data_IF_730623000014
#
_entry.id   IF_730623000014
#
_cell.length_a   1.000
_cell.length_b   1.000
_cell.length_c   1.000
_cell.angle_alpha   90.00
_cell.angle_beta   90.00
_cell.angle_gamma   90.00
#
_symmetry.space_group_name_H-M   'P 1'
#
loop_
_entity.id
_entity.type
_entity.pdbx_description
1 polymer ?
#
# COMPACT_ATOMS: atom_id res chain seq x y z
N UNK A 1 29.50 53.19 13.79
CA UNK A 1 30.05 51.88 14.64
C UNK A 1 28.94 50.96 15.29
N UNK A 2 27.82 51.48 15.88
CA UNK A 2 27.25 50.68 17.00
C UNK A 2 26.21 49.86 15.85
N UNK A 3 25.75 50.08 14.83
CA UNK A 3 24.99 49.53 13.49
C UNK A 3 25.54 48.16 13.31
N UNK A 4 27.06 48.19 12.57
CA UNK A 4 27.52 46.97 12.18
C UNK A 4 27.89 46.31 12.90
N UNK A 5 28.26 46.58 14.68
CA UNK A 5 28.21 45.58 16.04
C UNK A 5 26.78 45.12 16.52
N UNK A 6 26.01 45.74 16.02
CA UNK A 6 25.02 44.63 16.55
C UNK A 6 24.33 44.12 15.52
N UNK A 7 24.25 44.37 13.86
CA UNK A 7 23.96 43.40 12.68
C UNK A 7 25.30 42.29 13.12
N UNK A 8 26.06 42.10 13.17
CA UNK A 8 26.81 40.98 13.40
C UNK A 8 26.19 40.34 14.72
N UNK A 9 26.32 40.44 15.58
CA UNK A 9 25.79 40.32 16.83
C UNK A 9 24.06 39.04 16.44
N UNK A 10 23.53 39.83 15.81
CA UNK A 10 21.89 39.79 15.29
C UNK A 10 22.24 38.24 13.59
N UNK A 11 23.51 38.69 13.24
CA UNK A 11 23.68 37.42 12.53
C UNK A 11 24.07 36.00 12.61
N UNK A 12 25.12 36.41 13.69
CA UNK A 12 25.11 34.91 15.01
C UNK A 12 24.28 34.49 15.86
N UNK A 13 23.05 35.30 16.10
CA UNK A 13 22.41 35.10 17.16
C UNK A 13 20.77 35.01 16.66
N UNK A 14 20.60 35.46 15.21
CA UNK A 14 19.56 35.43 14.78
C UNK A 14 18.76 34.27 14.26
N UNK A 15 18.06 33.89 13.74
CA UNK A 15 16.78 33.08 13.91
C UNK A 15 17.19 32.61 12.42
N UNK A 16 17.92 33.09 11.25
CA UNK A 16 18.67 33.10 10.02
C UNK A 16 19.66 32.85 10.11
N UNK A 17 20.62 32.68 10.91
CA UNK A 17 21.83 32.11 10.89
C UNK A 17 22.55 30.79 10.13
N UNK A 18 23.14 30.50 9.57
CA UNK A 18 23.43 29.10 8.75
C UNK A 18 23.34 27.96 9.54
N UNK A 19 22.84 28.13 11.24
CA UNK A 19 22.48 26.43 11.72
C UNK A 19 20.99 26.37 11.50
N UNK A 20 20.23 27.47 11.19
CA UNK A 20 18.73 27.14 10.79
C UNK A 20 19.01 26.51 9.84
N UNK A 21 19.71 26.82 9.17
CA UNK A 21 19.49 25.87 7.54
C UNK A 21 20.13 24.69 7.54
N UNK A 22 21.27 24.37 8.70
CA UNK A 22 21.56 23.38 8.44
C UNK A 22 20.53 22.01 9.26
N UNK A 23 19.57 22.78 9.85
CA UNK A 23 18.50 21.59 10.92
C UNK A 23 17.47 21.66 9.81
N UNK A 24 17.02 22.65 9.12
CA UNK A 24 16.26 22.90 7.85
C UNK A 24 16.29 21.38 7.32
N UNK A 25 17.74 21.58 6.09
CA UNK A 25 18.63 20.55 5.33
C UNK A 25 18.23 19.57 5.76
N UNK A 26 18.73 19.09 6.94
CA UNK A 26 18.62 17.46 7.60
C UNK A 26 17.23 16.96 7.56
N UNK A 27 16.26 17.89 7.99
CA UNK A 27 14.97 17.18 8.59
C UNK A 27 14.46 17.08 6.85
N UNK A 28 14.68 18.05 5.87
CA UNK A 28 14.32 17.51 4.54
C UNK A 28 14.98 16.65 3.80
N UNK A 29 16.36 15.97 4.17
CA UNK A 29 16.98 14.74 4.21
C UNK A 29 16.66 13.32 4.88
N UNK A 30 16.14 13.76 6.09
CA UNK A 30 15.47 12.39 6.75
C UNK A 30 14.06 12.75 6.22
N UNK A 31 12.88 13.34 5.82
CA UNK A 31 11.75 13.28 5.25
C UNK A 31 11.78 12.36 3.84
N UNK A 32 12.71 12.94 3.00
CA UNK A 32 12.88 12.51 1.56
C UNK A 32 14.12 10.80 1.29
N UNK A 33 14.68 10.64 2.84
CA UNK A 33 14.54 9.28 2.92
C UNK A 33 13.64 8.02 3.30
N UNK A 34 12.50 8.59 3.95
CA UNK A 34 11.41 8.18 4.40
C UNK A 34 10.32 8.54 3.31
N UNK A 35 9.96 9.06 2.21
CA UNK A 35 9.50 9.34 1.21
C UNK A 35 10.14 7.87 0.06
N UNK A 36 11.51 8.11 0.28
CA UNK A 36 11.89 6.82 -1.00
C UNK A 36 11.63 5.76 -0.08
N UNK A 37 11.44 5.60 0.95
CA UNK A 37 11.29 3.92 1.48
C UNK A 37 10.31 3.59 1.18
N UNK A 38 8.91 4.14 1.78
CA UNK A 38 7.92 4.06 1.34
C UNK A 38 7.61 4.09 0.08
N UNK A 39 8.07 5.09 -0.91
CA UNK A 39 7.85 4.71 -2.11
C UNK A 39 8.00 3.42 -2.90
N UNK A 40 9.35 2.98 -2.62
CA UNK A 40 10.39 1.73 -3.04
C UNK A 40 8.76 0.42 -2.56
N UNK A 41 8.77 0.74 -1.17
CA UNK A 41 7.67 -0.46 -0.40
C UNK A 41 6.35 -0.33 -1.35
N UNK A 42 5.96 0.45 -2.13
CA UNK A 42 4.66 0.79 -2.89
C UNK A 42 5.01 0.30 -4.41
N UNK A 43 6.20 0.42 -4.67
CA UNK A 43 6.61 0.22 -5.89
C UNK A 43 6.61 -1.58 -6.12
N UNK A 44 7.08 -2.38 -4.99
CA UNK A 44 7.24 -3.53 -4.75
C UNK A 44 5.61 -3.95 -5.02
N UNK A 45 4.96 -3.96 -3.91
CA UNK A 45 3.66 -4.10 -3.83
C UNK A 45 2.60 -3.90 -5.30
N UNK A 46 2.74 -2.58 -5.91
CA UNK A 46 2.20 -2.31 -7.01
C UNK A 46 3.04 -3.34 -8.02
N UNK A 47 4.02 -4.12 -8.30
CA UNK A 47 4.45 -5.07 -9.12
C UNK A 47 3.72 -6.08 -8.48
N UNK A 48 3.98 -6.48 -7.55
CA UNK A 48 3.36 -7.96 -7.25
C UNK A 48 1.77 -7.66 -7.75
N UNK A 49 0.88 -7.11 -7.37
CA UNK A 49 -0.71 -6.50 -7.57
C UNK A 49 -0.79 -6.86 -9.25
N UNK A 50 0.15 -6.07 -10.04
CA UNK A 50 0.19 -6.07 -11.47
C UNK A 50 0.38 -7.53 -11.90
N UNK A 51 1.20 -8.42 -11.64
CA UNK A 51 1.37 -9.07 -11.67
C UNK A 51 0.27 -10.58 -11.10
N UNK A 52 -0.81 -9.56 -10.30
CA UNK A 52 -1.84 -10.65 -10.24
C UNK A 52 -3.00 -10.12 -11.11
N UNK A 53 -2.95 -8.91 -11.22
CA UNK A 53 -4.01 -8.33 -12.52
C UNK A 53 -4.37 -8.56 -13.73
N UNK A 54 -3.29 -9.27 -14.37
CA UNK A 54 -3.29 -9.48 -15.73
C UNK A 54 -3.94 -10.65 -16.30
N UNK A 55 -5.25 -10.53 -16.05
CA UNK A 55 -6.99 -11.11 -16.18
C UNK A 55 -7.89 -11.26 -16.27
N UNK A 56 -8.00 -11.76 -14.82
CA UNK A 56 -9.03 -11.91 -14.19
C UNK A 56 -10.18 -12.24 -12.81
N UNK A 57 -8.45 -12.35 -11.68
CA UNK A 57 -8.55 -12.15 -10.63
C UNK A 57 -9.91 -11.35 -9.74
N UNK A 58 -10.01 -9.87 -9.99
CA UNK A 58 -11.33 -9.36 -9.23
C UNK A 58 -12.39 -9.78 -9.72
N UNK A 59 -12.42 -10.04 -10.92
CA UNK A 59 -13.87 -10.28 -11.38
C UNK A 59 -14.28 -12.07 -10.43
N UNK A 60 -13.28 -12.73 -10.86
CA UNK A 60 -13.83 -14.22 -10.77
C UNK A 60 -13.47 -14.44 -8.90
N UNK A 61 -12.77 -13.79 -8.13
CA UNK A 61 -12.64 -13.80 -6.73
C UNK A 61 -14.19 -13.19 -6.72
N UNK A 62 -14.65 -12.55 -6.74
CA UNK A 62 -16.33 -11.63 -6.44
C UNK A 62 -17.07 -12.64 -6.88
N UNK A 63 -16.87 -13.49 -8.40
CA UNK A 63 -17.77 -14.52 -8.17
C UNK A 63 -17.52 -16.08 -7.51
N UNK A 64 -16.23 -16.05 -6.94
CA UNK A 64 -16.14 -17.49 -6.30
C UNK A 64 -16.79 -16.98 -4.72
N UNK A 65 -16.46 -15.06 -4.46
CA UNK A 65 -16.58 -15.31 -2.87
C UNK A 65 -18.30 -15.26 -2.91
N UNK A 66 -18.81 -14.89 -3.88
CA UNK A 66 -20.53 -14.95 -3.72
C UNK A 66 -20.88 -16.24 -3.96
N UNK A 67 -20.46 -16.90 -4.78
CA UNK A 67 -20.85 -18.31 -4.76
C UNK A 67 -20.69 -19.22 -3.45
N UNK A 68 -19.25 -18.99 -2.73
CA UNK A 68 -18.71 -19.90 -1.95
C UNK A 68 -19.65 -18.95 -0.47
N UNK A 69 -20.50 -18.37 -0.35
CA UNK A 69 -20.54 -17.53 1.02
C UNK A 69 -22.24 -17.26 0.69
N UNK A 70 -22.65 -17.53 -0.49
CA UNK A 70 -24.22 -16.51 -1.12
C UNK A 70 -25.18 -18.23 -1.48
N UNK A 71 -24.36 -19.21 -1.64
CA UNK A 71 -24.82 -20.23 -3.18
C UNK A 71 -25.26 -19.47 -3.67
N UNK A 72 -24.61 -18.34 -4.75
CA UNK A 72 -24.95 -17.74 -5.66
C UNK A 72 -25.22 -18.66 -6.81
N UNK A 73 -25.85 -18.74 -7.81
CA UNK A 73 -25.89 -19.41 -9.02
C UNK A 73 -26.46 -18.22 -10.20
N UNK A 74 -25.99 -18.42 -11.32
CA UNK A 74 -26.40 -17.66 -12.57
C UNK A 74 -27.71 -18.27 -13.03
N UNK A 75 -29.05 -17.44 -13.47
CA UNK A 75 -30.07 -18.29 -14.42
C UNK A 75 -29.76 -19.60 -15.09
N UNK A 76 -28.39 -19.90 -15.80
CA UNK A 76 -28.28 -20.42 -16.89
C UNK A 76 -27.40 -21.73 -16.43
N UNK A 77 -27.40 -21.95 -14.74
CA UNK A 77 -26.24 -22.81 -14.20
C UNK A 77 -26.67 -23.83 -13.56
N UNK A 78 -26.49 -24.71 -13.48
CA UNK A 78 -26.88 -26.03 -12.69
C UNK A 78 -26.54 -26.29 -11.25
N UNK A 79 -27.47 -25.90 -10.45
CA UNK A 79 -26.53 -27.08 -8.85
C UNK A 79 -26.90 -27.91 -8.54
N UNK A 80 -25.98 -28.01 -8.39
CA UNK A 80 -26.05 -30.07 -7.73
C UNK A 80 -25.79 -29.95 -5.94
N UNK A 81 -26.81 -30.41 -5.52
CA UNK A 81 -26.98 -30.31 -3.84
C UNK A 81 -26.63 -32.04 -3.66
N UNK A 82 -25.39 -32.06 -2.88
CA UNK A 82 -24.80 -33.74 -2.91
C UNK A 82 -25.31 -34.12 -1.27
N UNK A 83 -26.49 -35.40 -1.18
CA UNK A 83 -26.13 -35.56 0.36
C UNK A 83 -24.71 -36.02 0.38
N UNK A 84 -24.26 -35.74 2.27
CA UNK A 84 -23.26 -36.68 2.67
C UNK A 84 -23.18 -38.23 2.34
N UNK A 85 -24.11 -38.66 2.14
CA UNK A 85 -24.81 -40.31 1.91
C UNK A 85 -24.02 -40.68 0.40
N UNK A 86 -23.95 -39.69 -0.45
CA UNK A 86 -24.06 -40.18 -2.24
C UNK A 86 -22.53 -39.85 -2.74
N UNK A 87 -21.69 -39.10 -1.29
CA UNK A 87 -19.90 -39.20 -1.20
C UNK A 87 -19.31 -40.66 -1.14
N UNK A 88 -20.01 -41.37 -0.10
CA UNK A 88 -19.50 -42.88 0.37
C UNK A 88 -19.77 -43.99 -1.09
N UNK A 89 -20.53 -43.38 -2.00
CA UNK A 89 -20.83 -44.86 -3.00
C UNK A 89 -19.95 -44.14 -4.10
N UNK A 90 -19.54 -43.07 -4.19
CA UNK A 90 -18.68 -43.24 -5.47
C UNK A 90 -16.79 -43.28 -5.03
N UNK A 91 -16.82 -43.54 -3.87
CA UNK A 91 -15.23 -44.02 -3.22
C UNK A 91 -15.26 -45.59 -3.44
N UNK A 92 -16.38 -46.43 -3.27
CA UNK A 92 -16.50 -47.79 -2.88
C UNK A 92 -16.55 -48.68 -4.70
N UNK A 93 -16.38 -48.16 -5.41
CA UNK A 93 -15.81 -48.78 -7.39
C UNK A 93 -14.76 -48.19 -7.80
#
# INVERSE_FOLDING_TARGET
>A
MGVLGYFSYHIYHGKYGLYSRSKINQHIIELQEELHQVKAERISIEKRISLLRDGHIEKDMLDEYVRKNLNFSKPNELTILISPSDLNELEVN
#
